data_IF_804639132105
#
_entry.id   IF_804639132105
#
_cell.length_a   1.000
_cell.length_b   1.000
_cell.length_c   1.000
_cell.angle_alpha   90.00
_cell.angle_beta   90.00
_cell.angle_gamma   90.00
#
_symmetry.space_group_name_H-M   'P 1'
#
loop_
_entity.id
_entity.type
_entity.pdbx_description
1 polymer ?
#
# COMPACT_ATOMS: atom_id res chain seq x y z
N UNK A 1 25.62 12.33 -24.41
CA UNK A 1 24.50 12.37 -22.82
C UNK A 1 24.35 11.11 -22.34
N UNK A 2 25.05 10.16 -21.19
CA UNK A 2 25.11 9.29 -21.14
C UNK A 2 23.61 8.67 -20.65
N UNK A 3 23.11 7.64 -20.50
CA UNK A 3 21.88 7.33 -20.09
C UNK A 3 21.84 7.23 -18.70
N UNK A 4 22.39 7.57 -17.86
CA UNK A 4 22.31 7.94 -16.34
C UNK A 4 21.39 9.17 -15.87
N UNK A 5 22.31 10.03 -17.01
CA UNK A 5 21.58 11.63 -16.85
C UNK A 5 19.83 11.62 -16.71
N UNK A 6 18.86 10.60 -18.07
CA UNK A 6 18.42 10.14 -18.15
C UNK A 6 17.56 10.58 -16.80
N UNK A 7 17.57 9.51 -15.90
CA UNK A 7 16.87 8.93 -15.05
C UNK A 7 17.09 9.70 -13.71
N UNK A 8 18.25 10.76 -13.56
CA UNK A 8 18.40 11.98 -12.38
C UNK A 8 17.17 12.51 -12.59
N UNK A 9 16.26 12.82 -13.76
CA UNK A 9 15.49 13.81 -14.02
C UNK A 9 14.29 13.00 -13.99
N UNK A 10 14.04 11.65 -13.50
CA UNK A 10 13.00 11.08 -13.58
C UNK A 10 12.23 10.94 -11.67
N UNK A 11 10.87 10.87 -11.57
CA UNK A 11 10.33 10.37 -10.59
C UNK A 11 9.79 9.26 -10.72
N UNK A 12 10.21 8.02 -10.11
CA UNK A 12 9.66 6.64 -10.16
C UNK A 12 8.84 6.69 -9.14
N UNK A 13 7.45 6.55 -9.46
CA UNK A 13 6.81 6.62 -7.66
C UNK A 13 5.89 5.09 -7.92
N UNK A 14 5.69 4.20 -6.90
CA UNK A 14 5.58 2.80 -6.57
C UNK A 14 4.22 3.18 -5.56
N UNK A 15 3.24 1.87 -6.10
CA UNK A 15 1.91 1.76 -4.77
C UNK A 15 2.80 0.49 -4.02
N UNK A 16 2.67 0.32 -3.12
CA UNK A 16 2.89 -0.58 -1.89
C UNK A 16 2.00 -1.51 -1.86
N UNK A 17 1.11 -1.99 -1.73
CA UNK A 17 0.58 -3.22 -1.62
C UNK A 17 0.08 -3.84 -2.34
N UNK A 18 0.12 -5.00 -2.73
CA UNK A 18 0.76 -5.62 -4.16
C UNK A 18 1.91 -5.56 -4.98
N UNK A 19 2.39 -4.28 -5.12
CA UNK A 19 3.49 -3.96 -5.85
C UNK A 19 4.80 -3.93 -5.20
N UNK A 20 5.02 -2.82 -4.63
CA UNK A 20 6.29 -2.71 -3.77
C UNK A 20 6.52 -4.23 -3.45
N UNK A 21 5.80 -4.16 -2.23
CA UNK A 21 5.38 -5.63 -1.24
C UNK A 21 4.24 -6.08 -1.42
N UNK A 22 4.72 -7.29 -0.70
CA UNK A 22 3.42 -8.41 -0.48
C UNK A 22 2.78 -8.40 1.14
N UNK A 23 2.11 -7.67 0.90
CA UNK A 23 1.23 -7.35 2.10
C UNK A 23 0.00 -8.29 2.72
N UNK A 24 -0.25 -9.13 1.71
CA UNK A 24 -1.38 -10.05 1.62
C UNK A 24 -1.05 -10.78 2.81
N UNK A 25 -0.59 -11.83 2.82
CA UNK A 25 -0.59 -12.74 4.05
C UNK A 25 -0.92 -11.86 5.56
N UNK A 26 -0.44 -10.76 5.99
CA UNK A 26 0.06 -10.24 7.50
C UNK A 26 -1.71 -9.69 7.21
N UNK A 27 -2.45 -8.89 5.94
CA UNK A 27 -3.50 -8.19 5.78
C UNK A 27 -4.52 -9.31 6.21
N UNK A 28 -4.49 -10.34 5.54
CA UNK A 28 -5.06 -11.41 5.53
C UNK A 28 -5.23 -12.29 7.12
N UNK A 29 -4.29 -12.34 7.72
CA UNK A 29 -4.46 -12.55 9.70
C UNK A 29 -5.08 -11.64 10.22
N UNK A 30 -4.98 -10.32 9.65
CA UNK A 30 -5.97 -9.47 10.25
C UNK A 30 -7.20 -9.43 10.31
N UNK A 31 -7.43 -10.02 8.90
CA UNK A 31 -8.85 -9.91 8.23
C UNK A 31 -9.48 -10.95 9.42
N UNK A 32 -8.82 -12.07 9.15
CA UNK A 32 -9.27 -13.55 10.14
C UNK A 32 -9.42 -13.24 11.33
N UNK A 33 -8.53 -12.41 12.01
CA UNK A 33 -8.61 -11.73 13.22
C UNK A 33 -9.89 -11.14 13.91
N UNK A 34 -9.86 -10.06 12.88
CA UNK A 34 -11.16 -8.88 13.23
C UNK A 34 -12.47 -9.89 13.05
N UNK A 35 -12.94 -10.87 11.80
CA UNK A 35 -14.01 -11.52 11.52
C UNK A 35 -14.06 -12.39 13.00
N UNK A 36 -12.97 -13.38 13.66
CA UNK A 36 -13.15 -14.33 14.40
C UNK A 36 -13.99 -13.26 16.05
N UNK A 37 -13.31 -12.18 16.10
CA UNK A 37 -13.84 -11.24 16.93
C UNK A 37 -15.32 -11.28 17.20
N UNK A 38 -16.13 -11.67 15.57
CA UNK A 38 -17.53 -11.20 15.89
C UNK A 38 -18.27 -13.08 15.22
N UNK A 39 -17.45 -13.66 15.84
CA UNK A 39 -17.48 -15.59 15.68
C UNK A 39 -17.67 -15.69 14.05
N UNK A 40 -17.05 -14.88 13.22
CA UNK A 40 -17.24 -15.59 11.45
C UNK A 40 -15.79 -15.51 11.01
N UNK A 41 -15.84 -16.27 10.21
CA UNK A 41 -15.04 -16.84 9.61
C UNK A 41 -14.77 -15.63 8.41
N UNK A 42 -13.51 -15.47 8.29
CA UNK A 42 -12.88 -14.53 6.41
C UNK A 42 -12.52 -15.34 5.86
N UNK A 43 -12.30 -14.47 4.35
CA UNK A 43 -12.57 -15.34 3.04
C UNK A 43 -10.85 -15.95 3.03
N UNK A 44 -10.57 -16.47 2.04
CA UNK A 44 -9.35 -17.32 2.39
C UNK A 44 -7.93 -16.13 1.60
N UNK A 45 -6.97 -16.87 1.74
CA UNK A 45 -5.87 -15.47 0.90
C UNK A 45 -5.78 -15.00 -0.38
N UNK A 46 -6.08 -16.24 -1.41
CA UNK A 46 -6.03 -16.10 -3.04
C UNK A 46 -7.21 -15.60 -2.75
N UNK A 47 -8.45 -15.00 -2.11
CA UNK A 47 -9.35 -14.65 -2.61
C UNK A 47 -9.49 -12.98 -1.89
N UNK A 48 -8.72 -12.97 -0.83
CA UNK A 48 -8.11 -11.62 -0.12
C UNK A 48 -7.19 -10.99 -1.54
N UNK A 49 -6.44 -11.65 -2.40
CA UNK A 49 -5.28 -10.71 -3.29
C UNK A 49 -6.15 -9.69 -4.35
N UNK A 50 -7.66 -10.37 -4.34
CA UNK A 50 -8.02 -9.58 -5.21
C UNK A 50 -9.02 -8.30 -5.02
N UNK A 51 -8.72 -8.00 -3.42
CA UNK A 51 -9.00 -7.14 -3.03
C UNK A 51 -8.32 -6.11 -2.18
N UNK A 52 -7.04 -6.54 -2.21
CA UNK A 52 -5.82 -5.88 -2.23
C UNK A 52 -6.00 -4.17 -2.94
N UNK A 53 -5.49 -3.21 -2.45
CA UNK A 53 -5.40 -1.80 -3.06
C UNK A 53 -6.00 -0.51 -2.42
N UNK A 54 -7.70 -1.46 -1.96
CA UNK A 54 -8.57 -0.10 -1.98
C UNK A 54 -9.00 0.42 -0.35
N UNK A 55 -8.00 -0.35 0.22
CA UNK A 55 -8.14 0.07 1.74
C UNK A 55 -8.42 -0.97 3.00
N UNK A 56 -8.74 -0.78 4.34
CA UNK A 56 -8.89 -1.69 5.12
C UNK A 56 -10.34 -1.92 5.16
N UNK A 57 -11.14 -0.84 4.90
CA UNK A 57 -12.08 -0.70 4.74
C UNK A 57 -13.30 -1.60 3.64
N UNK A 58 -12.56 -0.89 2.75
CA UNK A 58 -13.72 -2.11 1.56
C UNK A 58 -12.88 -3.37 1.42
N UNK A 59 -11.94 -3.76 1.74
CA UNK A 59 -11.31 -5.28 2.15
C UNK A 59 -12.57 -5.57 2.97
N UNK A 60 -13.09 -5.47 4.27
CA UNK A 60 -13.69 -5.94 4.84
C UNK A 60 -15.29 -5.61 4.05
N UNK A 61 -15.48 -4.70 3.29
CA UNK A 61 -16.97 -4.84 2.81
C UNK A 61 -16.61 -6.20 1.57
N UNK A 62 -16.06 -6.42 1.02
CA UNK A 62 -16.02 -7.41 -0.05
C UNK A 62 -15.73 -8.38 0.72
N UNK A 63 -14.90 -8.74 1.56
CA UNK A 63 -15.10 -10.29 2.57
C UNK A 63 -16.19 -10.52 3.20
N UNK A 64 -17.26 -9.86 3.53
CA UNK A 64 -18.73 -9.86 3.70
C UNK A 64 -19.35 -9.72 2.66
N UNK A 65 -19.26 -9.38 1.34
CA UNK A 65 -19.94 -9.43 0.25
C UNK A 65 -19.81 -10.81 -0.04
N UNK A 66 -18.58 -11.82 -0.36
CA UNK A 66 -17.91 -12.66 -1.02
C UNK A 66 -18.92 -13.74 0.22
N UNK A 67 -18.80 -14.07 1.82
CA UNK A 67 -19.30 -14.37 2.33
C UNK A 67 -20.90 -14.43 2.41
N UNK A 68 -21.73 -13.70 1.29
CA UNK A 68 -22.80 -13.56 1.87
C UNK A 68 -23.36 -12.51 3.24
N UNK A 69 -22.25 -12.25 3.83
CA UNK A 69 -22.79 -11.58 5.34
C UNK A 69 -23.29 -10.21 5.11
N UNK A 70 -24.41 -9.68 5.49
CA UNK A 70 -25.11 -8.44 6.22
C UNK A 70 -24.26 -7.79 7.24
N UNK A 71 -23.44 -6.55 6.45
CA UNK A 71 -22.98 -6.04 7.92
C UNK A 71 -23.68 -5.08 8.15
N UNK A 72 -24.46 -5.02 9.23
CA UNK A 72 -24.66 -3.22 10.12
C UNK A 72 -23.61 -2.15 10.23
N UNK A 73 -23.69 -1.00 10.27
CA UNK A 73 -22.77 -0.09 10.22
C UNK A 73 -22.22 -0.34 11.00
N UNK A 74 -22.39 -0.47 12.75
CA UNK A 74 -22.14 -0.69 13.93
C UNK A 74 -21.04 -2.09 13.55
N UNK A 75 -20.87 -3.31 13.35
CA UNK A 75 -20.62 -4.56 12.88
C UNK A 75 -19.23 -3.96 12.12
N UNK A 76 -19.18 -3.06 10.71
CA UNK A 76 -18.20 -2.79 10.01
C UNK A 76 -17.43 -1.94 10.56
N UNK A 77 -17.37 -0.77 11.49
CA UNK A 77 -17.12 0.04 12.46
C UNK A 77 -15.78 -1.05 13.24
N UNK A 78 -16.84 -1.64 13.91
CA UNK A 78 -15.74 -2.81 15.14
C UNK A 78 -15.05 -3.71 14.33
N UNK A 79 -15.30 -4.91 13.39
CA UNK A 79 -14.38 -5.19 11.96
C UNK A 79 -13.12 -4.11 12.01
N UNK A 80 -13.51 -2.74 11.53
CA UNK A 80 -12.52 -2.01 10.85
C UNK A 80 -11.48 -1.77 12.08
N UNK A 81 -12.15 -1.68 13.34
CA UNK A 81 -11.51 -1.18 14.26
C UNK A 81 -10.48 -2.70 14.58
N UNK A 82 -10.70 -3.64 14.78
CA UNK A 82 -9.99 -4.60 15.46
C UNK A 82 -9.30 -5.18 14.10
N UNK A 83 -9.44 -5.30 12.80
CA UNK A 83 -8.55 -5.35 11.66
C UNK A 83 -6.97 -4.18 12.13
N UNK A 84 -7.50 -2.71 12.06
CA UNK A 84 -6.45 -2.08 12.08
C UNK A 84 -5.46 -2.34 13.67
N UNK A 85 -6.30 -2.72 14.48
CA UNK A 85 -5.22 -2.77 15.77
C UNK A 85 -4.03 -4.22 15.57
N UNK A 86 -5.09 -4.87 14.75
CA UNK A 86 -4.09 -6.56 15.09
C UNK A 86 -3.08 -6.13 13.85
N UNK A 87 -3.39 -5.19 12.68
CA UNK A 87 -2.56 -5.17 11.51
C UNK A 87 -1.12 -4.44 12.00
N UNK A 88 -1.59 -3.45 13.30
CA UNK A 88 -0.59 -2.30 13.21
C UNK A 88 0.37 -3.07 14.00
N UNK A 89 0.32 -4.60 14.76
CA UNK A 89 0.77 -5.22 16.32
C UNK A 89 1.46 -5.57 14.95
N UNK A 90 1.28 -6.40 13.58
CA UNK A 90 1.63 -7.49 13.09
C UNK A 90 2.10 -7.44 11.66
N UNK A 91 2.13 -6.09 10.80
CA UNK A 91 1.89 -5.86 9.82
C UNK A 91 3.66 -6.23 8.85
N UNK A 92 4.45 -6.79 9.16
CA UNK A 92 5.56 -6.96 8.47
C UNK A 92 6.25 -8.79 8.90
N UNK A 93 4.91 -9.45 9.73
CA UNK A 93 5.57 -10.82 10.44
C UNK A 93 6.02 -11.48 8.92
N UNK A 94 5.16 -11.85 8.02
CA UNK A 94 5.36 -12.09 6.63
C UNK A 94 5.10 -11.08 6.01
N UNK A 95 4.93 -10.15 5.51
CA UNK A 95 5.30 -8.54 4.58
C UNK A 95 6.43 -8.99 4.32
N UNK A 96 7.13 -9.03 2.48
CA UNK A 96 8.15 -8.86 1.88
C UNK A 96 8.32 -8.43 0.32
N UNK A 97 9.41 -7.63 0.02
CA UNK A 97 9.43 -7.32 -0.98
C UNK A 97 9.15 -8.42 -2.01
N UNK A 98 8.29 -7.75 -3.04
CA UNK A 98 8.01 -8.38 -4.54
C UNK A 98 9.36 -9.06 -4.78
N UNK A 99 9.60 -10.26 -5.32
CA UNK A 99 10.88 -10.67 -6.39
C UNK A 99 11.24 -9.57 -7.69
N UNK A 100 12.83 -9.33 -7.34
CA UNK A 100 12.89 -8.33 -8.36
C UNK A 100 12.92 -6.81 -8.05
N UNK A 101 12.23 -6.33 -6.62
CA UNK A 101 11.91 -5.17 -6.09
C UNK A 101 13.14 -4.32 -5.69
N UNK A 102 14.18 -5.48 -5.15
CA UNK A 102 15.26 -4.87 -4.49
C UNK A 102 15.93 -4.82 -5.49
N UNK A 103 16.36 -5.15 -6.54
CA UNK A 103 17.26 -4.95 -8.01
C UNK A 103 16.38 -3.27 -8.53
N UNK A 104 15.52 -3.57 -8.63
CA UNK A 104 14.62 -2.27 -9.47
C UNK A 104 14.89 -1.18 -8.77
N UNK A 105 14.62 -1.06 -6.62
CA UNK A 105 15.05 0.01 -6.12
C UNK A 105 16.38 0.24 -6.20
N UNK A 106 17.51 -0.09 -6.32
CA UNK A 106 18.60 -0.14 -6.41
C UNK A 106 19.38 0.31 -7.52
N UNK A 107 18.76 -0.47 -9.02
CA UNK A 107 18.58 0.54 -10.69
C UNK A 107 18.41 1.87 -10.36
N UNK A 108 17.00 2.26 -10.00
CA UNK A 108 16.53 3.77 -9.37
C UNK A 108 17.79 4.47 -8.57
N UNK A 109 18.24 3.85 -7.70
CA UNK A 109 19.56 4.67 -6.55
C UNK A 109 20.56 4.89 -7.40
N UNK A 110 20.67 3.52 -7.76
CA UNK A 110 22.28 3.90 -9.11
C UNK A 110 21.81 5.54 -9.71
N UNK A 111 21.19 5.62 -10.37
CA UNK A 111 20.58 6.47 -11.38
C UNK A 111 20.14 7.79 -10.76
N UNK A 112 20.38 8.10 -9.96
CA UNK A 112 19.83 9.28 -8.92
C UNK A 112 18.12 9.44 -8.88
N UNK A 113 17.77 8.51 -9.76
CA UNK A 113 16.42 8.64 -9.95
C UNK A 113 15.27 9.02 -8.38
N UNK A 114 14.63 9.71 -8.23
CA UNK A 114 13.73 10.02 -7.71
C UNK A 114 12.48 8.97 -7.44
N UNK A 115 12.32 8.47 -5.95
CA UNK A 115 11.40 7.56 -5.75
C UNK A 115 10.78 8.04 -4.84
N UNK A 116 9.09 7.61 -5.05
CA UNK A 116 8.28 7.84 -4.07
C UNK A 116 6.82 7.00 -4.02
N UNK A 117 6.24 7.03 -3.24
CA UNK A 117 5.29 5.85 -2.59
C UNK A 117 4.39 6.89 -2.78
N UNK A 118 2.84 6.11 -3.60
CA UNK A 118 1.36 6.58 -3.55
C UNK A 118 0.33 5.28 -3.27
N UNK A 119 0.12 5.41 -2.24
CA UNK A 119 -0.81 4.39 -1.85
C UNK A 119 -1.76 4.69 -1.13
N UNK A 120 -3.32 3.90 -1.45
CA UNK A 120 -4.33 3.88 -0.50
C UNK A 120 -4.46 3.09 0.85
N UNK A 121 -3.55 2.75 1.21
CA UNK A 121 -2.69 2.52 2.79
C UNK A 121 -2.54 4.20 3.26
N UNK A 122 -2.96 4.55 4.71
CA UNK A 122 -3.00 5.73 5.47
C UNK A 122 -1.76 5.90 5.95
N UNK A 123 -1.62 7.05 5.69
CA UNK A 123 0.18 7.76 5.85
C UNK A 123 1.00 7.09 7.38
N UNK A 124 0.08 6.50 8.46
CA UNK A 124 1.12 6.34 9.43
C UNK A 124 1.83 4.77 9.09
N UNK A 125 0.81 4.03 8.74
CA UNK A 125 0.41 2.93 8.30
C UNK A 125 1.62 2.28 7.02
N UNK A 126 1.78 3.25 6.19
CA UNK A 126 2.57 3.29 5.35
C UNK A 126 4.07 3.23 5.74
N UNK A 127 4.60 4.35 6.03
CA UNK A 127 5.66 4.59 6.87
C UNK A 127 5.94 3.24 7.77
N UNK A 128 4.87 3.20 8.50
CA UNK A 128 5.60 2.01 9.56
C UNK A 128 6.09 0.90 8.97
N UNK A 129 5.59 0.54 7.97
CA UNK A 129 5.85 -0.43 6.79
C UNK A 129 7.15 -0.43 5.86
N UNK A 130 7.44 0.90 5.47
CA UNK A 130 8.99 1.31 4.81
C UNK A 130 9.69 1.13 6.20
N UNK A 131 9.66 1.90 7.55
CA UNK A 131 10.00 1.56 8.84
C UNK A 131 11.11 0.19 9.30
N UNK A 132 10.25 -0.77 8.89
CA UNK A 132 9.80 -1.79 9.45
C UNK A 132 10.77 -2.70 8.46
N UNK A 133 10.52 -2.63 7.64
CA UNK A 133 12.00 -3.13 6.47
C UNK A 133 12.66 -2.30 6.31
N UNK A 134 12.98 -1.63 6.48
CA UNK A 134 14.38 -0.79 6.68
C UNK A 134 14.61 0.06 5.32
N UNK A 135 13.34 0.51 4.44
CA UNK A 135 13.29 1.01 2.76
C UNK A 135 12.75 2.41 3.09
N UNK A 136 12.78 2.84 4.13
CA UNK A 136 12.15 4.37 4.90
C UNK A 136 13.37 5.15 3.72
N UNK A 137 14.73 5.25 3.81
CA UNK A 137 15.77 5.94 3.09
C UNK A 137 15.41 6.08 1.86
N UNK A 138 15.20 5.20 1.01
CA UNK A 138 14.82 4.80 -0.52
C UNK A 138 13.95 6.03 -1.29
N UNK A 139 13.56 6.28 0.19
CA UNK A 139 11.95 7.35 -0.72
C UNK A 139 11.77 8.51 -0.27
N UNK A 140 11.96 9.66 -1.19
CA UNK A 140 12.03 11.30 -1.17
C UNK A 140 10.77 11.33 -0.74
N UNK A 141 9.66 10.68 -0.64
CA UNK A 141 7.92 11.39 -0.83
C UNK A 141 7.58 9.88 -0.15
N UNK A 142 6.33 10.04 0.16
CA UNK A 142 5.38 8.81 1.01
C UNK A 142 4.21 9.62 0.97
N UNK A 143 2.94 9.29 -0.17
CA UNK A 143 2.12 9.47 0.21
C UNK A 143 0.61 8.75 0.68
N UNK A 144 -0.06 8.81 1.47
CA UNK A 144 -0.85 7.90 2.03
C UNK A 144 -2.49 8.41 1.54
N UNK A 145 -3.40 7.85 1.75
CA UNK A 145 -4.83 8.06 1.35
C UNK A 145 -5.18 9.08 2.24
N UNK A 146 -5.04 8.93 3.16
CA UNK A 146 -5.70 10.20 4.67
C UNK A 146 -4.45 11.47 4.37
N UNK A 147 -3.56 11.57 2.91
CA UNK A 147 -3.22 13.02 3.37
C UNK A 147 -3.00 13.84 1.70
N UNK A 148 -4.13 12.89 0.73
CA UNK A 148 -4.44 13.42 -0.04
C UNK A 148 -5.45 13.88 -0.17
N UNK A 149 -5.92 14.97 -1.51
CA UNK A 149 -7.17 15.07 -1.38
C UNK A 149 -8.17 14.54 -2.18
N UNK A 150 -7.37 13.78 -2.83
CA UNK A 150 -8.50 12.47 -3.70
C UNK A 150 -7.24 11.00 -3.80
N UNK A 151 -8.32 10.04 -3.29
CA UNK A 151 -7.20 9.20 -3.48
C UNK A 151 -7.34 8.10 -4.45
N UNK A 152 -6.14 7.27 -4.80
CA UNK A 152 -6.21 6.44 -6.04
C UNK A 152 -7.52 5.89 -6.25
N UNK A 153 -8.27 5.39 -7.51
CA UNK A 153 -7.46 5.94 -8.47
C UNK A 153 -7.65 7.66 -9.22
N UNK A 154 -8.13 8.01 -8.46
CA UNK A 154 -7.70 9.53 -8.89
C UNK A 154 -6.32 10.37 -9.11
N UNK A 155 -6.24 10.77 -10.40
CA UNK A 155 -4.92 11.23 -10.49
C UNK A 155 -4.33 11.98 -9.45
N UNK A 156 -5.32 12.76 -9.35
CA UNK A 156 -4.77 13.76 -8.03
C UNK A 156 -3.70 13.05 -7.20
N UNK A 157 -3.87 12.03 -6.87
CA UNK A 157 -3.33 11.31 -5.51
C UNK A 157 -1.89 11.38 -6.28
N UNK A 158 -1.89 11.01 -7.27
CA UNK A 158 -0.08 10.97 -8.60
C UNK A 158 0.17 11.97 -8.26
N UNK A 159 -0.29 13.24 -8.81
CA UNK A 159 0.37 14.36 -9.24
C UNK A 159 0.91 15.30 -7.83
N UNK A 160 -0.13 14.96 -6.37
CA UNK A 160 0.64 15.69 -5.27
C UNK A 160 1.90 15.26 -4.64
N UNK A 161 1.62 13.65 -5.09
CA UNK A 161 3.13 12.68 -4.74
C UNK A 161 4.12 13.32 -5.76
N UNK A 162 4.41 13.02 -6.71
CA UNK A 162 4.98 13.95 -7.61
C UNK A 162 5.68 15.19 -7.01
N UNK A 163 4.67 15.87 -6.72
CA UNK A 163 4.56 17.54 -6.46
C UNK A 163 5.39 17.39 -4.86
N UNK A 164 5.13 16.32 -3.90
CA UNK A 164 5.71 15.97 -2.94
C UNK A 164 7.29 15.97 -3.09
N UNK A 165 7.34 14.80 -4.03
CA UNK A 165 9.07 13.97 -4.19
C UNK A 165 9.74 15.38 -5.08
N UNK A 166 9.09 16.73 -5.48
CA UNK A 166 9.99 17.95 -6.41
C UNK A 166 9.96 17.43 -7.43
N UNK A 167 8.91 16.57 -7.99
CA UNK A 167 9.34 16.23 -9.40
C UNK A 167 8.11 17.10 -10.59
N UNK A 168 8.44 16.56 -11.59
CA UNK A 168 7.33 16.82 -12.50
C UNK A 168 7.11 15.72 -13.37
N UNK A 169 5.62 16.09 -13.55
CA UNK A 169 4.49 15.11 -14.00
C UNK A 169 4.66 14.18 -15.30
N UNK A 170 5.49 15.30 -15.78
CA UNK A 170 5.76 14.50 -17.11
C UNK A 170 7.06 14.00 -17.51
N UNK A 171 7.88 13.85 -16.29
CA UNK A 171 9.10 13.13 -16.36
C UNK A 171 8.83 12.06 -15.12
N UNK A 172 7.33 11.62 -14.71
CA UNK A 172 6.91 10.54 -13.44
C UNK A 172 6.36 9.61 -14.40
N UNK A 173 6.74 8.00 -13.80
CA UNK A 173 6.64 6.84 -14.25
C UNK A 173 5.60 5.91 -12.87
N UNK A 174 4.87 5.80 -12.95
CA UNK A 174 3.99 5.02 -11.95
C UNK A 174 3.97 3.37 -12.34
N UNK A 175 4.36 2.86 -11.40
CA UNK A 175 4.62 1.17 -10.88
C UNK A 175 3.93 1.13 -10.40
N UNK A 176 2.81 -0.08 -10.48
CA UNK A 176 1.45 -0.65 -9.81
C UNK A 176 0.60 -1.66 -10.97
N UNK A 177 -0.18 -2.19 -9.92
CA UNK A 177 -1.00 -3.10 -10.44
C UNK A 177 -2.58 -2.31 -11.13
#
# INVERSE_FOLDING_TARGET
VTQAMLWSEKTVVFDMDGTLVDTAPDLHAALCHAFSTQGMEAIDLPTLRSTIGHGARAMIEKSAAELKIELTANQLETLHLAFLDYYRANMTVHTRLFDGMDETLNFCLERDAKMAICTNKTQALAEQVLSELNLSDKFVAVLGADKTSEKKPSAVHLKETVSLAKGKIDQAVMIGD
#
